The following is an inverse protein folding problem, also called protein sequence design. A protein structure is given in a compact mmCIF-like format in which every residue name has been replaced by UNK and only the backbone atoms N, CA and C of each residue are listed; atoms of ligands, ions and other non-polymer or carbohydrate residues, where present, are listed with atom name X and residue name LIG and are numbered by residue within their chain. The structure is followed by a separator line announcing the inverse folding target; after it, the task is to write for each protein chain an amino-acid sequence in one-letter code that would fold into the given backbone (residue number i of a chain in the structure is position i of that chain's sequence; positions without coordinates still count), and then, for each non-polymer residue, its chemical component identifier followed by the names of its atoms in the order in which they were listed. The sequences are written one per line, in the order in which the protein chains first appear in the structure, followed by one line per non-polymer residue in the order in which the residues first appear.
data_IF_464746264930
#
_entry.id   IF_464746264930
#
_cell.length_a   1.000
_cell.length_b   1.000
_cell.length_c   1.000
_cell.angle_alpha   90.00
_cell.angle_beta   90.00
_cell.angle_gamma   90.00
#
_symmetry.space_group_name_H-M   'P 1'
#
loop_
_entity.id
_entity.type
_entity.pdbx_description
1 polymer ?
#
# COMPACT_ATOMS: atom_id res chain seq x y z
N UNK A 1 -4.40 18.51 -4.02
CA UNK A 1 -3.43 18.26 -3.30
C UNK A 1 -2.62 18.41 -2.14
N UNK A 2 -2.68 20.21 -2.24
CA UNK A 2 -2.23 21.14 -1.36
C UNK A 2 -2.55 20.48 0.39
N UNK A 3 -1.49 21.10 1.16
CA UNK A 3 -1.51 20.02 2.62
C UNK A 3 -1.78 18.70 2.44
N UNK A 4 -1.16 17.71 1.68
CA UNK A 4 -0.90 16.11 1.83
C UNK A 4 0.37 16.04 1.70
N UNK A 5 0.56 14.80 1.90
CA UNK A 5 1.65 14.33 2.23
C UNK A 5 2.73 13.99 0.77
N UNK A 6 1.52 14.08 0.03
CA UNK A 6 1.55 13.62 -1.68
C UNK A 6 1.78 15.11 -2.44
N UNK A 7 1.86 16.10 -2.02
CA UNK A 7 1.94 17.44 -2.25
C UNK A 7 3.70 17.73 -3.15
N UNK A 8 3.87 18.10 -4.15
CA UNK A 8 4.94 18.27 -4.63
C UNK A 8 5.15 19.70 -5.29
N UNK A 9 6.52 20.27 -4.93
CA UNK A 9 6.59 21.54 -5.49
C UNK A 9 5.70 21.92 -7.15
N UNK A 10 6.22 21.07 -7.91
CA UNK A 10 5.60 21.07 -9.38
C UNK A 10 4.20 20.61 -9.31
N UNK A 11 2.96 21.86 -9.78
CA UNK A 11 1.67 21.25 -9.55
C UNK A 11 1.29 20.04 -10.44
N UNK A 12 1.85 19.62 -11.74
CA UNK A 12 1.70 18.70 -12.68
C UNK A 12 2.45 17.20 -11.50
N UNK A 13 2.89 17.38 -11.03
CA UNK A 13 3.39 16.09 -10.09
C UNK A 13 2.85 16.00 -8.71
N UNK A 14 2.80 14.66 -8.40
CA UNK A 14 2.31 14.22 -6.82
C UNK A 14 3.61 13.14 -6.69
N UNK A 15 4.22 13.00 -5.17
CA UNK A 15 4.82 12.17 -4.32
C UNK A 15 3.77 11.09 -4.74
N UNK A 16 4.64 9.60 -4.67
CA UNK A 16 3.72 8.83 -4.67
C UNK A 16 3.57 8.01 -3.50
N UNK A 17 2.40 7.17 -3.32
CA UNK A 17 2.13 6.44 -2.06
C UNK A 17 3.01 5.90 -1.36
N UNK A 18 4.21 5.75 -1.38
CA UNK A 18 5.10 5.37 -0.83
C UNK A 18 5.61 6.49 0.53
N UNK A 19 5.20 7.61 0.66
CA UNK A 19 5.03 8.91 1.25
C UNK A 19 4.30 8.49 2.66
N UNK A 20 3.47 7.52 2.10
CA UNK A 20 1.96 7.13 3.51
C UNK A 20 2.96 6.26 4.60
N UNK A 21 3.95 5.08 3.76
CA UNK A 21 4.96 4.78 4.44
C UNK A 21 6.16 5.30 5.43
N UNK A 22 6.43 6.83 5.50
CA UNK A 22 7.61 7.28 6.00
C UNK A 22 8.43 7.24 5.35
N UNK A 23 8.14 7.00 3.67
CA UNK A 23 9.38 6.61 3.18
C UNK A 23 9.81 7.82 1.94
N UNK A 24 10.80 8.14 1.88
CA UNK A 24 11.34 9.29 0.94
C UNK A 24 11.76 8.47 -0.22
N UNK A 25 10.77 8.82 -1.29
CA UNK A 25 10.66 8.55 -2.66
C UNK A 25 12.03 8.47 -3.61
N UNK A 26 12.43 9.30 -3.23
CA UNK A 26 13.98 9.77 -3.95
C UNK A 26 15.38 8.62 -3.30
N UNK A 27 15.28 7.91 -1.90
CA UNK A 27 15.46 7.21 -1.44
C UNK A 27 15.72 5.84 -1.69
N UNK A 28 15.61 5.49 -3.35
CA UNK A 28 15.51 3.95 -3.70
C UNK A 28 17.06 3.02 -3.06
N UNK A 29 17.24 3.12 -2.09
CA UNK A 29 18.42 2.21 -1.20
C UNK A 29 17.55 1.67 0.41
N UNK A 30 16.64 2.21 0.28
CA UNK A 30 15.92 2.31 1.58
C UNK A 30 15.16 0.77 1.59
N UNK A 31 15.23 -0.41 2.22
CA UNK A 31 14.58 -0.86 2.77
C UNK A 31 13.70 -1.10 4.10
N UNK A 32 12.17 -1.19 4.15
CA UNK A 32 11.68 -1.17 5.62
C UNK A 32 10.75 -1.91 5.82
N UNK A 33 10.83 -2.99 6.70
CA UNK A 33 10.04 -4.11 7.72
C UNK A 33 9.26 -3.18 8.64
N UNK A 34 7.90 -3.68 8.26
CA UNK A 34 6.55 -3.35 8.61
C UNK A 34 5.77 -4.60 9.39
N UNK A 35 5.20 -4.25 10.60
CA UNK A 35 4.08 -5.33 11.00
C UNK A 35 2.43 -4.71 10.30
N UNK A 36 1.66 -5.66 9.57
CA UNK A 36 0.43 -5.68 9.46
C UNK A 36 -0.40 -6.58 10.11
N UNK A 37 -1.26 -5.56 10.75
CA UNK A 37 -2.28 -6.25 11.30
C UNK A 37 -3.25 -6.68 10.15
N UNK A 38 -3.79 -8.09 10.26
CA UNK A 38 -4.53 -8.30 9.08
C UNK A 38 -5.46 -9.53 10.04
N UNK A 39 -7.12 -9.13 10.44
CA UNK A 39 -8.23 -10.12 10.62
C UNK A 39 -7.44 -10.28 12.00
N UNK A 40 -7.04 -9.25 13.15
CA UNK A 40 -7.07 -9.36 14.33
C UNK A 40 -5.10 -9.91 14.18
N UNK A 41 -5.07 -10.46 13.61
CA UNK A 41 -3.33 -10.73 13.45
C UNK A 41 -1.99 -10.11 12.94
N UNK A 42 -0.96 -10.35 14.04
CA UNK A 42 -0.31 -9.13 13.39
C UNK A 42 1.07 -10.23 12.19
N UNK A 43 1.55 -9.62 11.39
CA UNK A 43 2.54 -10.48 10.08
C UNK A 43 3.62 -9.06 10.60
N UNK A 44 4.59 -10.15 10.55
CA UNK A 44 5.87 -8.95 10.55
C UNK A 44 7.02 -10.34 10.46
N UNK A 45 8.13 -10.14 9.18
CA UNK A 45 8.00 -8.83 8.62
C UNK A 45 7.19 -8.60 6.98
N UNK A 46 6.52 -7.79 6.98
CA UNK A 46 6.11 -7.09 5.49
C UNK A 46 6.89 -5.76 5.25
N UNK A 47 7.64 -5.93 3.66
CA UNK A 47 9.20 -5.59 3.77
C UNK A 47 8.25 -4.50 2.09
N UNK A 48 8.31 -3.18 2.74
CA UNK A 48 9.06 -2.23 1.76
C UNK A 48 9.90 -2.26 1.16
N UNK A 49 10.23 -2.61 -0.21
CA UNK A 49 11.44 -1.95 -1.40
C UNK A 49 11.48 -1.62 -2.15
N UNK A 50 12.39 -0.54 -3.08
CA UNK A 50 12.17 -0.39 -4.42
C UNK A 50 12.47 -1.71 -4.97
N UNK A 51 12.10 -1.41 -6.44
CA UNK A 51 12.50 -2.60 -7.75
C UNK A 51 12.75 -2.18 -8.73
N UNK A 52 14.78 -2.02 -8.80
CA UNK A 52 15.31 -0.90 -9.70
C UNK A 52 14.98 -1.28 -10.94
N UNK A 53 14.45 -2.27 -11.54
CA UNK A 53 14.31 -2.57 -13.05
C UNK A 53 13.42 -2.32 -13.41
N UNK A 54 12.28 -2.13 -12.28
CA UNK A 54 10.63 -2.10 -12.68
C UNK A 54 10.64 -0.38 -12.62
N UNK A 55 11.15 0.60 -12.18
CA UNK A 55 11.11 1.97 -11.06
C UNK A 55 9.94 2.12 -10.05
N UNK A 56 9.45 1.09 -9.32
CA UNK A 56 8.88 0.79 -8.11
C UNK A 56 9.20 0.49 -7.40
N UNK A 57 8.41 1.41 -6.46
CA UNK A 57 8.22 0.79 -4.76
C UNK A 57 7.35 -0.96 -4.71
N UNK A 58 7.24 -1.60 -4.12
CA UNK A 58 6.66 -2.80 -3.81
C UNK A 58 6.65 -2.89 -2.38
N UNK A 59 5.35 -3.26 -1.71
CA UNK A 59 5.27 -3.91 -0.47
C UNK A 59 4.68 -5.26 -0.97
N UNK A 60 5.59 -6.10 -0.09
CA UNK A 60 5.76 -7.40 0.14
C UNK A 60 5.60 -8.23 1.37
N UNK A 61 3.86 -8.23 1.01
CA UNK A 61 2.63 -9.04 1.87
C UNK A 61 3.20 -10.62 2.40
N UNK A 62 3.96 -10.38 3.74
CA UNK A 62 4.43 -11.86 3.35
C UNK A 62 4.95 -12.38 4.94
N UNK A 63 4.63 -11.34 5.99
CA UNK A 63 4.96 -11.48 7.51
C UNK A 63 4.78 -12.57 8.09
N UNK A 64 5.27 -12.88 9.26
CA UNK A 64 4.91 -14.14 9.94
C UNK A 64 3.93 -13.93 11.49
N UNK A 65 3.03 -15.14 11.15
CA UNK A 65 2.34 -14.33 12.41
C UNK A 65 2.80 -15.01 14.16
N UNK A 66 3.80 -15.59 14.01
CA UNK A 66 4.49 -16.07 15.38
C UNK A 66 4.16 -17.05 16.15
N UNK A 67 2.30 -17.37 15.68
CA UNK A 67 1.63 -18.56 16.38
C UNK A 67 1.71 -20.14 15.60
N UNK A 68 2.45 -20.27 14.74
CA UNK A 68 2.66 -21.47 13.47
C UNK A 68 1.26 -21.41 12.60
N UNK A 69 0.15 -20.24 12.77
CA UNK A 69 -0.44 -20.25 11.46
C UNK A 69 -0.01 -19.71 10.18
N UNK A 70 -0.86 -19.77 9.15
CA UNK A 70 0.11 -19.42 7.82
C UNK A 70 0.82 -17.66 7.83
N UNK A 71 1.57 -17.62 6.97
CA UNK A 71 2.00 -16.34 6.40
C UNK A 71 0.79 -15.38 5.83
N UNK A 72 1.14 -14.00 5.95
CA UNK A 72 0.23 -13.21 5.10
C UNK A 72 0.47 -13.31 3.80
N UNK A 73 1.48 -13.98 3.24
CA UNK A 73 1.82 -14.79 1.74
C UNK A 73 0.53 -15.44 1.48
N UNK A 74 -0.06 -16.38 2.39
CA UNK A 74 -0.93 -17.39 1.60
C UNK A 74 -2.08 -16.69 1.56
N UNK A 75 -2.72 -15.92 1.91
CA UNK A 75 -3.78 -14.87 1.69
C UNK A 75 -3.92 -14.22 0.14
N UNK A 76 -2.62 -13.79 -0.39
CA UNK A 76 -2.68 -13.69 -1.74
C UNK A 76 -2.44 -14.70 -2.52
N UNK A 77 -1.68 -15.70 -2.26
CA UNK A 77 -1.26 -16.75 -3.10
C UNK A 77 -2.86 -17.77 -3.51
N UNK A 78 -3.27 -17.59 -2.43
CA UNK A 78 -4.92 -18.63 -2.33
C UNK A 78 -6.55 -17.83 -2.72
N UNK A 79 -5.61 -16.25 -3.02
CA UNK A 79 -6.64 -15.12 -3.97
C UNK A 79 -7.49 -15.03 -3.34
N UNK A 80 -7.16 -14.27 -2.03
CA UNK A 80 -8.55 -14.04 -1.13
C UNK A 80 -8.03 -12.31 -1.42
N UNK A 81 -6.99 -11.78 -1.51
CA UNK A 81 -6.95 -10.22 -2.25
C UNK A 81 -7.14 -9.80 -3.72
N UNK A 82 -7.50 -10.80 -4.15
CA UNK A 82 -7.38 -10.90 -5.76
C UNK A 82 -8.83 -10.14 -5.94
N UNK A 83 -9.21 -9.35 -6.78
CA UNK A 83 -10.32 -8.27 -7.25
C UNK A 83 -10.97 -7.45 -5.50
N UNK A 84 -9.97 -7.63 -4.77
CA UNK A 84 -10.48 -6.97 -3.67
C UNK A 84 -9.34 -5.19 -4.09
N UNK A 85 -9.93 -4.64 -3.24
CA UNK A 85 -9.19 -3.02 -2.26
C UNK A 85 -8.28 -2.99 -1.09
N UNK A 86 -7.27 -3.00 -0.80
CA UNK A 86 -6.24 -3.19 0.05
C UNK A 86 -6.17 -1.76 0.72
N UNK A 87 -6.83 -1.67 1.48
CA UNK A 87 -6.84 -0.51 2.27
C UNK A 87 -6.15 -0.59 3.54
N UNK A 88 -4.98 -0.02 3.91
CA UNK A 88 -4.26 0.50 5.08
C UNK A 88 -4.36 1.59 5.63
N UNK A 89 -4.47 1.39 6.92
CA UNK A 89 -4.97 2.35 8.20
C UNK A 89 -3.47 2.47 8.75
N UNK A 90 -2.54 3.67 9.32
CA UNK A 90 -1.96 3.79 9.20
C UNK A 90 -2.04 3.93 11.16
N UNK A 91 -1.48 3.30 12.14
CA UNK A 91 -1.16 3.11 13.61
C UNK A 91 0.19 3.71 13.86
N UNK A 92 0.92 3.52 13.65
CA UNK A 92 2.45 3.69 13.95
C UNK A 92 3.10 3.71 12.61
N UNK A 93 4.16 4.39 12.34
CA UNK A 93 5.44 4.53 11.21
C UNK A 93 5.86 2.78 11.07
N UNK A 94 5.95 2.06 11.76
CA UNK A 94 6.19 0.77 11.13
C UNK A 94 4.90 -0.48 11.58
N UNK A 95 3.64 0.09 11.94
CA UNK A 95 2.77 -0.64 12.30
C UNK A 95 1.36 -0.26 11.39
N UNK A 96 0.58 -0.99 10.51
CA UNK A 96 -0.59 -0.60 10.14
C UNK A 96 -1.59 -1.67 9.68
N UNK A 97 -2.66 -1.26 10.07
CA UNK A 97 -4.14 -2.58 9.69
C UNK A 97 -4.34 -2.12 8.55
N UNK A 98 -4.52 -3.59 7.59
CA UNK A 98 -5.08 -3.87 6.73
C UNK A 98 -6.23 -4.60 6.67
N UNK A 99 -7.15 -4.39 5.97
CA UNK A 99 -8.71 -4.61 5.26
C UNK A 99 -8.84 -4.71 3.73
N UNK A 100 -9.97 -5.49 3.79
CA UNK A 100 -10.22 -5.80 2.31
C UNK A 100 -11.60 -5.52 2.17
N UNK A 101 -11.69 -4.23 0.94
CA UNK A 101 -12.94 -4.05 0.06
C UNK A 101 -13.25 -4.77 -0.99
N UNK A 102 -15.02 -4.86 -1.20
CA UNK A 102 -14.87 -5.26 -2.50
C UNK A 102 -14.65 -4.59 -3.76
N UNK A 103 -14.01 -4.79 -4.78
CA UNK A 103 -13.93 -4.09 -6.26
C UNK A 103 -15.02 -3.02 -6.60
N UNK A 104 -16.36 -4.12 -6.37
CA UNK A 104 -17.40 -2.59 -6.61
C UNK A 104 -17.09 -1.47 -5.60
N UNK A 105 -16.76 -1.01 -4.87
CA UNK A 105 -16.65 -0.16 -3.92
C UNK A 105 -15.52 0.72 -4.72
N UNK A 106 -15.46 0.38 -5.61
CA UNK A 106 -13.72 1.01 -6.15
C UNK A 106 -14.26 2.70 -7.05
N UNK A 107 -15.47 3.47 -7.11
CA UNK A 107 -15.49 4.33 -7.36
C UNK A 107 -16.44 5.25 -6.51
N UNK A 108 -16.67 4.48 -5.23
CA UNK A 108 -17.19 5.26 -4.30
C UNK A 108 -15.90 5.35 -3.23
N UNK A 109 -14.94 4.89 -3.63
CA UNK A 109 -13.38 5.37 -2.66
C UNK A 109 -13.01 6.30 -3.59
N UNK A 110 -12.76 5.81 -4.62
CA UNK A 110 -12.32 7.33 -5.83
C UNK A 110 -13.08 8.44 -5.43
N UNK A 111 -14.15 8.77 -5.29
CA UNK A 111 -15.43 10.01 -4.76
C UNK A 111 -14.68 10.60 -3.73
N UNK A 112 -14.89 9.62 -2.20
CA UNK A 112 -14.20 10.13 -1.24
C UNK A 112 -13.21 10.16 -1.18
N UNK A 113 -12.24 9.98 -1.82
CA UNK A 113 -10.79 10.30 -2.06
C UNK A 113 -10.33 11.52 -2.03
N UNK A 114 -9.80 12.27 -0.95
CA UNK A 114 -8.55 13.34 -1.03
C UNK A 114 -8.26 13.58 -2.39
N UNK A 115 -7.18 12.28 -2.67
CA UNK A 115 -6.39 12.19 -3.95
C UNK A 115 -6.65 10.44 -4.19
N UNK A 116 -6.51 10.55 -5.41
CA UNK A 116 -6.35 9.28 -5.91
C UNK A 116 -5.41 9.35 -7.79
N UNK A 117 -4.82 8.06 -7.86
CA UNK A 117 -4.39 8.02 -9.58
C UNK A 117 -4.19 6.47 -9.60
N UNK A 118 -3.67 6.57 -10.72
CA UNK A 118 -3.14 5.10 -11.23
C UNK A 118 -1.93 4.80 -11.62
N UNK A 119 -1.51 3.40 -11.38
CA UNK A 119 -0.19 3.01 -10.96
C UNK A 119 0.24 2.83 -12.87
N UNK A 120 0.22 3.62 -13.61
CA UNK A 120 0.37 3.34 -15.23
C UNK A 120 -0.19 4.12 -15.73
N UNK A 121 -0.46 4.04 -17.25
CA UNK A 121 -0.93 5.19 -18.23
C UNK A 121 -2.14 4.47 -18.45
N UNK A 122 -2.44 2.92 -18.31
CA UNK A 122 -3.78 2.25 -19.39
C UNK A 122 -4.90 2.63 -18.48
N UNK A 123 -6.17 2.48 -19.23
CA UNK A 123 -7.65 2.22 -18.14
C UNK A 123 -7.00 1.23 -17.06
N UNK A 124 -6.85 0.01 -17.48
CA UNK A 124 -6.58 -1.17 -16.46
C UNK A 124 -5.54 -0.94 -15.37
N UNK A 125 -4.76 0.30 -15.53
CA UNK A 125 -3.81 0.30 -14.11
C UNK A 125 -4.07 0.16 -12.83
N UNK A 126 -3.67 -0.61 -11.76
CA UNK A 126 -4.45 -0.23 -10.71
C UNK A 126 -4.49 1.07 -9.82
N UNK A 127 -5.49 1.28 -9.08
CA UNK A 127 -5.94 2.56 -8.77
C UNK A 127 -4.93 2.54 -7.48
N UNK A 128 -4.57 3.83 -6.55
CA UNK A 128 -4.35 3.91 -5.45
C UNK A 128 -4.70 5.28 -5.28
N UNK A 129 -4.92 5.29 -3.97
CA UNK A 129 -5.72 7.00 -3.10
C UNK A 129 -5.37 7.14 -1.78
N UNK A 130 -5.92 8.04 -1.06
CA UNK A 130 -5.97 8.39 -0.06
C UNK A 130 -7.26 8.70 0.44
N UNK A 131 -8.07 8.13 1.60
CA UNK A 131 -9.45 8.77 1.69
C UNK A 131 -8.94 10.25 2.47
#
# INVERSE_FOLDING_TARGET
MKGTPYEYPDPSRMYGGIRFFDIEPEDTSVEKNITINYLGKDYYPSTIKFAPHNGSWRIQLKGDPGDGTQELSKFGNDGDFVHKILVFEKITSTYYMLSLVEESELDRLKSLSKVWARNGSSTSSKAYGML
#
